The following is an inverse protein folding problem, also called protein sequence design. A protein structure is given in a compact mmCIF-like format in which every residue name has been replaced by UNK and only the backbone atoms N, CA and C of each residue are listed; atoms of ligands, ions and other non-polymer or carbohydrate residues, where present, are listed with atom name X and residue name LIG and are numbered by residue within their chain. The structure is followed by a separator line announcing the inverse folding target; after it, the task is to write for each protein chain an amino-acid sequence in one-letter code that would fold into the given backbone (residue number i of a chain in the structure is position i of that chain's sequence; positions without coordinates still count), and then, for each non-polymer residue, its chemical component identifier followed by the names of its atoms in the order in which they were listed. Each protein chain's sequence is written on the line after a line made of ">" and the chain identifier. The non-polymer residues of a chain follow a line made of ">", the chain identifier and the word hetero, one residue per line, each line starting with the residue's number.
data_IF_122099382727
#
_entry.id   IF_122099382727
#
_cell.length_a   1.000
_cell.length_b   1.000
_cell.length_c   1.000
_cell.angle_alpha   90.00
_cell.angle_beta   90.00
_cell.angle_gamma   90.00
#
_symmetry.space_group_name_H-M   'P 1'
#
loop_
_entity.id
_entity.type
_entity.pdbx_description
1 polymer ?
#
# COMPACT_ATOMS: atom_id res chain seq x y z
N UNK A 1 -8.08 35.54 -110.70
CA UNK A 1 -8.34 34.91 -109.62
C UNK A 1 -9.10 33.87 -110.12
N UNK A 2 -8.30 32.94 -109.51
CA UNK A 2 -8.52 30.83 -110.02
C UNK A 2 -9.18 30.64 -109.09
N UNK A 3 -9.89 29.00 -109.61
CA UNK A 3 -10.81 28.26 -108.76
C UNK A 3 -10.59 28.22 -107.26
N UNK A 4 -9.12 27.96 -106.84
CA UNK A 4 -8.90 27.78 -105.81
C UNK A 4 -9.18 29.13 -104.22
N UNK A 5 -8.92 30.31 -105.00
CA UNK A 5 -9.51 31.18 -104.04
C UNK A 5 -10.89 31.44 -103.89
N UNK A 6 -11.26 31.32 -104.81
CA UNK A 6 -12.82 30.73 -104.45
C UNK A 6 -13.39 29.88 -103.30
N UNK A 7 -12.49 28.59 -103.23
CA UNK A 7 -12.98 27.68 -102.56
C UNK A 7 -12.75 27.92 -100.99
N UNK A 8 -11.26 28.96 -100.68
CA UNK A 8 -10.80 29.39 -99.63
C UNK A 8 -11.82 30.50 -98.99
N UNK A 9 -12.25 31.31 -100.00
CA UNK A 9 -13.47 32.37 -99.38
C UNK A 9 -14.92 31.82 -99.43
N UNK A 10 -15.16 30.96 -99.97
CA UNK A 10 -16.49 30.30 -99.39
C UNK A 10 -16.08 29.41 -98.30
N UNK A 11 -15.10 28.52 -97.55
CA UNK A 11 -14.67 28.54 -96.33
C UNK A 11 -14.64 29.27 -95.48
N UNK A 12 -13.82 30.33 -95.90
CA UNK A 12 -14.02 31.90 -94.46
C UNK A 12 -16.02 32.17 -94.37
N UNK A 13 -16.13 31.68 -95.16
CA UNK A 13 -17.74 32.15 -95.21
C UNK A 13 -19.31 31.33 -94.74
N UNK A 14 -18.49 29.90 -94.61
CA UNK A 14 -19.34 28.88 -94.20
C UNK A 14 -18.87 29.44 -92.77
N UNK A 15 -20.24 29.23 -91.98
CA UNK A 15 -20.43 29.72 -90.82
C UNK A 15 -21.44 28.57 -89.92
N UNK A 16 -21.06 27.76 -89.45
CA UNK A 16 -21.07 26.46 -88.68
C UNK A 16 -22.79 26.92 -87.82
N UNK A 17 -23.77 26.35 -88.10
CA UNK A 17 -24.97 26.81 -87.76
C UNK A 17 -25.05 27.02 -86.07
N UNK A 18 -26.30 27.73 -85.62
CA UNK A 18 -26.41 27.41 -84.10
C UNK A 18 -26.90 26.15 -83.90
N UNK A 19 -27.13 25.13 -84.69
CA UNK A 19 -27.71 23.64 -84.33
C UNK A 19 -25.94 23.34 -84.09
N UNK A 20 -25.63 23.25 -84.90
CA UNK A 20 -24.26 22.11 -84.83
C UNK A 20 -23.15 22.60 -83.84
N UNK A 21 -23.17 24.38 -83.71
CA UNK A 21 -22.46 24.37 -82.29
C UNK A 21 -23.28 24.81 -80.99
N UNK A 22 -24.51 24.04 -81.02
CA UNK A 22 -25.02 23.28 -79.55
C UNK A 22 -24.73 22.00 -79.53
N UNK A 23 -24.78 21.39 -80.43
CA UNK A 23 -24.51 20.10 -80.72
C UNK A 23 -22.87 19.92 -79.89
N UNK A 24 -21.85 20.27 -80.85
CA UNK A 24 -20.41 20.67 -80.21
C UNK A 24 -20.24 20.48 -79.12
N UNK A 25 -20.93 22.10 -78.42
CA UNK A 25 -21.23 22.53 -76.69
C UNK A 25 -21.99 21.25 -76.17
N UNK A 26 -22.86 20.52 -76.77
CA UNK A 26 -23.22 19.93 -75.71
C UNK A 26 -22.57 18.22 -75.29
N UNK A 27 -21.67 18.05 -76.42
CA UNK A 27 -20.79 17.04 -76.28
C UNK A 27 -19.60 17.04 -75.69
N UNK A 28 -19.43 18.21 -75.67
CA UNK A 28 -18.20 18.79 -74.76
C UNK A 28 -18.35 19.25 -72.93
N UNK A 29 -19.87 18.94 -73.10
CA UNK A 29 -20.11 19.39 -71.60
C UNK A 29 -21.10 17.95 -70.53
N UNK A 30 -20.92 17.15 -72.09
CA UNK A 30 -21.60 15.53 -71.66
C UNK A 30 -20.00 14.93 -71.27
N UNK A 31 -19.16 15.19 -72.22
CA UNK A 31 -17.58 14.80 -71.44
C UNK A 31 -16.94 15.01 -70.49
N UNK A 32 -17.05 16.20 -70.17
CA UNK A 32 -16.25 17.03 -68.60
C UNK A 32 -17.31 16.98 -68.10
N UNK A 33 -18.79 16.42 -67.87
CA UNK A 33 -19.25 15.60 -66.86
C UNK A 33 -19.10 14.23 -67.05
N UNK A 34 -18.80 13.14 -67.86
CA UNK A 34 -18.69 11.86 -67.65
C UNK A 34 -17.33 11.75 -66.90
N UNK A 35 -16.57 12.43 -66.23
CA UNK A 35 -15.49 11.47 -65.42
C UNK A 35 -14.47 13.01 -64.66
N UNK A 36 -14.48 13.39 -63.85
CA UNK A 36 -13.93 13.72 -63.02
C UNK A 36 -12.36 13.18 -62.45
N UNK A 37 -11.21 13.83 -63.11
CA UNK A 37 -10.03 13.35 -63.24
C UNK A 37 -9.60 13.82 -61.88
N UNK A 38 -9.97 12.73 -60.99
CA UNK A 38 -9.15 12.78 -59.00
C UNK A 38 -7.91 13.08 -59.23
N UNK A 39 -6.97 13.84 -58.80
CA UNK A 39 -6.11 14.78 -58.87
C UNK A 39 -5.80 13.56 -57.51
N UNK A 40 -3.99 13.42 -57.59
CA UNK A 40 -4.13 11.79 -56.77
C UNK A 40 -3.47 12.89 -55.18
N UNK A 41 -3.47 13.98 -55.28
CA UNK A 41 -3.20 15.23 -53.97
C UNK A 41 -4.20 15.35 -53.19
N UNK A 42 -5.67 14.78 -53.74
CA UNK A 42 -6.37 14.71 -52.63
C UNK A 42 -7.07 13.39 -51.94
N UNK A 43 -6.20 12.36 -52.43
CA UNK A 43 -5.90 11.36 -51.59
C UNK A 43 -4.45 11.28 -50.38
N UNK A 44 -4.03 12.05 -50.87
CA UNK A 44 -2.93 12.93 -50.00
C UNK A 44 -3.48 13.65 -48.76
N UNK A 45 -4.25 14.49 -49.40
CA UNK A 45 -5.20 15.63 -48.42
C UNK A 45 -6.25 15.09 -47.38
N UNK A 46 -6.79 14.08 -48.07
CA UNK A 46 -7.81 13.04 -46.83
C UNK A 46 -6.79 12.37 -45.81
N UNK A 47 -5.92 11.48 -45.92
CA UNK A 47 -4.78 11.20 -45.22
C UNK A 47 -4.35 11.76 -44.51
N UNK A 48 -3.78 12.91 -44.90
CA UNK A 48 -3.29 13.84 -43.86
C UNK A 48 -4.01 14.57 -43.06
N UNK A 49 -5.24 15.18 -43.28
CA UNK A 49 -6.99 15.78 -42.40
C UNK A 49 -7.15 13.90 -41.29
N UNK A 50 -6.96 13.27 -42.23
CA UNK A 50 -7.30 12.11 -41.04
C UNK A 50 -6.33 12.19 -39.87
N UNK A 51 -4.94 11.41 -40.27
CA UNK A 51 -3.89 11.77 -39.27
C UNK A 51 -3.57 13.17 -38.22
N UNK A 52 -4.12 14.35 -39.04
CA UNK A 52 -4.07 15.57 -37.87
C UNK A 52 -5.27 15.46 -37.31
N UNK A 53 -6.69 14.86 -37.64
CA UNK A 53 -7.98 15.13 -36.39
C UNK A 53 -7.41 14.04 -35.62
N UNK A 54 -6.67 12.45 -35.99
CA UNK A 54 -6.15 11.61 -35.18
C UNK A 54 -5.91 12.31 -34.19
N UNK A 55 -4.22 12.71 -34.52
CA UNK A 55 -3.84 13.32 -33.56
C UNK A 55 -4.31 14.52 -32.31
N UNK A 56 -5.10 15.58 -33.15
CA UNK A 56 -5.70 16.66 -32.72
C UNK A 56 -6.81 15.63 -31.16
N UNK A 57 -7.49 14.53 -31.63
CA UNK A 57 -8.02 13.93 -30.68
C UNK A 57 -7.22 13.40 -29.45
N UNK A 58 -6.12 12.82 -29.85
CA UNK A 58 -5.20 11.94 -28.92
C UNK A 58 -5.16 13.37 -28.15
N UNK A 59 -4.27 14.28 -28.43
CA UNK A 59 -4.18 15.97 -27.59
C UNK A 59 -5.27 16.29 -27.18
N UNK A 60 -5.76 15.75 -27.63
CA UNK A 60 -7.54 16.50 -26.46
C UNK A 60 -7.71 15.56 -25.57
N UNK A 61 -7.79 14.65 -25.70
CA UNK A 61 -7.65 13.52 -24.47
C UNK A 61 -6.99 13.09 -23.65
N UNK A 62 -5.66 13.25 -23.99
CA UNK A 62 -4.80 13.41 -23.14
C UNK A 62 -4.46 14.58 -22.14
N UNK A 63 -4.70 15.89 -22.78
CA UNK A 63 -4.98 16.88 -22.07
C UNK A 63 -5.87 17.11 -21.15
N UNK A 64 -7.60 16.31 -21.61
CA UNK A 64 -8.71 16.63 -20.86
C UNK A 64 -9.12 15.01 -19.47
N UNK A 65 -8.12 14.33 -20.20
CA UNK A 65 -7.92 13.25 -19.19
C UNK A 65 -6.66 13.13 -18.56
N UNK A 66 -5.66 14.12 -18.60
CA UNK A 66 -4.59 14.21 -17.80
C UNK A 66 -4.76 15.06 -16.95
N UNK A 67 -5.69 16.04 -16.64
CA UNK A 67 -6.15 16.98 -15.89
C UNK A 67 -7.06 16.45 -14.60
N UNK A 68 -7.94 15.23 -15.19
CA UNK A 68 -8.87 14.59 -14.66
C UNK A 68 -7.97 13.24 -13.75
N UNK A 69 -6.50 13.31 -14.26
CA UNK A 69 -5.83 11.98 -13.71
C UNK A 69 -4.97 12.63 -12.89
N UNK A 70 -3.88 13.86 -12.82
CA UNK A 70 -3.33 14.49 -12.27
C UNK A 70 -4.53 15.41 -10.86
N UNK A 71 -5.52 15.69 -10.79
CA UNK A 71 -6.58 16.04 -10.05
C UNK A 71 -6.67 14.82 -9.01
N UNK A 72 -6.98 13.58 -9.35
CA UNK A 72 -7.44 12.15 -8.78
C UNK A 72 -6.28 11.65 -8.12
N UNK A 73 -4.41 12.29 -8.49
CA UNK A 73 -3.57 11.73 -7.82
C UNK A 73 -3.52 11.99 -6.17
N UNK A 74 -3.94 13.22 -5.82
CA UNK A 74 -4.29 13.64 -5.02
C UNK A 74 -5.52 13.33 -3.71
N UNK A 75 -6.14 12.45 -4.42
CA UNK A 75 -7.51 12.55 -3.71
C UNK A 75 -7.49 11.14 -2.66
N UNK A 76 -8.29 11.21 -1.53
CA UNK A 76 -8.53 10.39 -0.41
C UNK A 76 -9.73 9.54 -0.60
N UNK A 77 -9.45 8.52 0.05
CA UNK A 77 -10.62 7.02 0.50
C UNK A 77 -12.05 7.92 0.51
N UNK A 78 -13.00 8.32 0.19
CA UNK A 78 -13.88 9.17 -0.29
C UNK A 78 -14.12 10.10 -1.13
N UNK A 79 -12.96 10.59 -1.95
CA UNK A 79 -13.22 11.87 -2.12
C UNK A 79 -13.79 10.98 -3.61
N UNK A 80 -14.84 11.93 -4.70
CA UNK A 80 -15.21 12.04 -5.97
C UNK A 80 -14.34 11.41 -7.07
N UNK A 81 -12.77 11.51 -7.06
CA UNK A 81 -11.66 11.30 -7.71
C UNK A 81 -11.24 9.87 -7.29
N UNK A 82 -11.08 9.63 -5.89
CA UNK A 82 -10.81 8.45 -5.65
C UNK A 82 -10.97 7.30 -6.72
N UNK A 83 -11.85 6.65 -7.20
CA UNK A 83 -12.18 5.60 -8.25
C UNK A 83 -11.30 5.65 -9.00
N UNK A 84 -10.71 7.08 -9.81
CA UNK A 84 -9.84 7.47 -10.88
C UNK A 84 -8.19 6.97 -9.97
N UNK A 85 -7.84 7.31 -9.51
CA UNK A 85 -6.70 6.85 -8.58
C UNK A 85 -6.60 5.68 -8.94
N UNK A 86 -7.33 4.93 -8.41
CA UNK A 86 -7.18 3.37 -7.85
C UNK A 86 -7.36 2.70 -9.31
N UNK A 87 -8.26 3.13 -10.48
CA UNK A 87 -8.70 2.26 -11.55
C UNK A 87 -7.47 2.43 -12.82
N UNK A 88 -7.46 3.64 -12.32
CA UNK A 88 -6.40 4.22 -14.05
C UNK A 88 -4.61 4.64 -13.67
N UNK A 89 -4.87 5.37 -12.46
CA UNK A 89 -3.47 5.80 -12.08
C UNK A 89 -2.62 4.90 -11.84
N UNK A 90 -3.09 4.12 -11.12
CA UNK A 90 -2.39 3.23 -9.83
C UNK A 90 -1.83 2.18 -11.38
N UNK A 91 -3.35 1.47 -11.43
CA UNK A 91 -3.19 0.70 -12.95
C UNK A 91 -1.99 1.11 -14.05
N UNK A 92 -2.38 2.63 -14.40
CA UNK A 92 -0.55 2.67 -14.89
C UNK A 92 0.27 2.90 -14.64
N UNK A 93 0.62 2.99 -13.40
CA UNK A 93 2.00 2.66 -12.77
C UNK A 93 2.52 1.46 -12.66
N UNK A 94 1.86 0.65 -12.27
CA UNK A 94 2.34 -0.84 -12.45
C UNK A 94 2.04 -1.26 -13.84
N UNK A 95 1.64 -0.86 -14.95
CA UNK A 95 1.81 -1.58 -16.30
C UNK A 95 3.11 -0.57 -16.89
N UNK A 96 3.48 0.24 -16.32
CA UNK A 96 4.77 0.86 -16.96
C UNK A 96 6.11 0.72 -16.07
N UNK A 97 6.02 -0.69 -15.03
CA UNK A 97 6.55 -1.18 -14.20
C UNK A 97 6.93 -2.51 -15.06
N UNK A 98 8.18 -2.83 -16.12
CA UNK A 98 8.34 -3.61 -17.01
C UNK A 98 9.14 -4.87 -16.33
N UNK A 99 9.98 -4.44 -14.91
CA UNK A 99 10.94 -5.34 -14.53
C UNK A 99 10.45 -5.53 -13.14
N UNK A 100 10.56 -6.96 -12.27
CA UNK A 100 9.89 -7.33 -11.48
C UNK A 100 10.42 -6.47 -10.29
N UNK A 101 12.24 -6.17 -10.24
CA UNK A 101 12.22 -4.88 -9.22
C UNK A 101 11.01 -3.31 -9.27
N UNK A 102 11.12 -3.14 -10.66
CA UNK A 102 10.28 -1.90 -10.71
C UNK A 102 8.93 -2.31 -10.17
N UNK A 103 8.59 -3.40 -10.11
CA UNK A 103 6.92 -3.75 -10.22
C UNK A 103 6.94 -3.63 -8.14
N UNK A 104 8.15 -4.36 -7.59
CA UNK A 104 8.23 -4.20 -6.31
C UNK A 104 7.95 -2.83 -5.68
N UNK A 105 8.99 -2.16 -6.38
CA UNK A 105 9.16 -0.60 -6.17
C UNK A 105 7.95 0.05 -6.03
N UNK A 106 7.06 -0.62 -7.27
CA UNK A 106 5.80 0.67 -7.61
C UNK A 106 4.40 0.06 -6.40
N UNK A 107 4.85 -1.20 -6.23
CA UNK A 107 3.66 -1.76 -5.39
C UNK A 107 3.92 -1.31 -3.78
N UNK A 108 5.19 -1.85 -3.45
CA UNK A 108 5.58 -0.98 -2.02
C UNK A 108 5.30 0.61 -1.81
N UNK A 109 5.42 1.68 -2.77
CA UNK A 109 5.08 2.80 -2.98
C UNK A 109 3.35 2.82 -2.76
N UNK A 110 2.68 2.01 -3.68
CA UNK A 110 1.25 2.33 -3.54
C UNK A 110 0.46 1.27 -1.98
N UNK A 111 1.50 0.66 -1.22
CA UNK A 111 1.17 0.34 0.32
C UNK A 111 1.47 1.37 1.13
N UNK A 112 2.44 1.79 1.37
CA UNK A 112 3.06 3.66 1.43
C UNK A 112 2.02 4.75 1.25
N UNK A 113 1.51 4.52 -0.27
CA UNK A 113 0.37 5.70 -0.71
C UNK A 113 -1.16 4.97 0.25
N UNK A 114 -1.36 4.23 0.88
CA UNK A 114 -2.20 3.60 1.44
C UNK A 114 -2.29 4.10 2.46
N UNK A 115 -0.84 4.08 3.49
CA UNK A 115 -0.94 3.99 4.68
C UNK A 115 -0.70 5.86 4.96
N UNK A 116 -0.24 6.53 4.00
CA UNK A 116 -0.31 8.13 4.29
C UNK A 116 -1.35 8.83 3.99
N UNK A 117 -2.39 7.90 3.40
CA UNK A 117 -4.04 8.34 2.95
C UNK A 117 -4.83 8.12 4.76
N UNK A 118 -4.63 7.09 5.43
CA UNK A 118 -5.02 6.40 6.66
C UNK A 118 -4.75 8.03 7.89
N UNK A 119 -3.41 7.81 7.84
CA UNK A 119 -2.49 8.91 8.55
C UNK A 119 -3.21 10.57 8.07
N UNK A 120 -3.75 10.89 6.71
CA UNK A 120 -4.27 12.02 6.57
C UNK A 120 -5.61 12.25 6.94
N UNK A 121 -6.03 11.12 6.69
CA UNK A 121 -7.65 10.91 7.01
C UNK A 121 -8.05 10.86 8.47
N UNK A 122 -7.28 10.31 9.74
CA UNK A 122 -7.27 10.15 10.71
C UNK A 122 -6.67 11.88 11.36
N UNK A 123 -5.94 12.55 11.09
CA UNK A 123 -5.61 13.80 11.17
C UNK A 123 -6.66 14.80 11.08
N UNK A 124 -7.33 14.18 9.68
CA UNK A 124 -8.67 15.50 9.57
C UNK A 124 -9.98 14.83 10.35
N UNK A 125 -9.94 13.81 11.59
CA UNK A 125 -10.91 13.33 11.57
C UNK A 125 -12.28 12.76 10.83
N UNK A 126 -11.52 12.02 9.73
CA UNK A 126 -12.60 11.13 9.06
C UNK A 126 -11.96 10.02 8.08
N UNK A 127 -11.32 8.76 9.32
CA UNK A 127 -11.00 8.18 8.94
C UNK A 127 -11.88 6.82 9.90
N UNK A 128 -12.91 6.90 9.25
CA UNK A 128 -14.62 5.77 9.57
C UNK A 128 -13.85 4.49 8.85
N UNK A 129 -14.49 3.49 9.62
CA UNK A 129 -14.91 2.29 9.16
C UNK A 129 -14.47 1.84 7.89
N UNK A 130 -15.70 2.10 7.32
CA UNK A 130 -15.56 2.10 5.96
C UNK A 130 -14.52 2.29 4.94
N UNK A 131 -14.01 3.26 5.18
CA UNK A 131 -12.32 3.97 4.38
C UNK A 131 -11.25 3.10 5.13
N UNK A 132 -11.27 2.65 6.39
CA UNK A 132 -10.39 2.00 7.40
C UNK A 132 -10.53 0.21 6.56
N UNK A 133 -11.60 -0.20 5.98
CA UNK A 133 -11.79 -1.42 5.35
C UNK A 133 -11.13 -1.28 3.88
N UNK A 134 -11.54 -0.57 3.31
CA UNK A 134 -11.05 0.28 2.09
C UNK A 134 -9.85 0.47 2.03
N UNK A 135 -8.84 0.82 2.77
CA UNK A 135 -7.40 1.02 3.23
C UNK A 135 -6.30 0.04 3.66
N UNK A 136 -6.91 -0.89 4.37
CA UNK A 136 -6.52 -2.36 4.66
C UNK A 136 -6.86 -3.56 3.56
N UNK A 137 -7.76 -3.40 2.89
CA UNK A 137 -7.86 -4.42 1.34
C UNK A 137 -6.80 -3.67 1.02
N UNK A 138 -7.00 -2.21 0.24
CA UNK A 138 -5.34 -2.38 -0.88
C UNK A 138 -4.14 -2.30 -0.31
N UNK A 139 -3.91 -1.99 1.23
CA UNK A 139 -2.63 -2.06 1.50
C UNK A 139 -2.16 -3.55 1.68
N UNK A 140 -2.92 -4.10 1.96
CA UNK A 140 -2.59 -5.93 2.14
C UNK A 140 -2.67 -6.39 0.57
N UNK A 141 -3.36 -5.88 -0.65
CA UNK A 141 -3.51 -5.83 -1.78
C UNK A 141 -1.73 -5.81 -2.20
N UNK A 142 -1.47 -4.30 -2.31
CA UNK A 142 -0.15 -3.88 -1.96
C UNK A 142 0.55 -4.73 -1.82
N UNK A 143 0.96 -4.79 -0.68
CA UNK A 143 1.88 -5.53 0.32
C UNK A 143 2.09 -7.47 -0.35
N UNK A 144 1.05 -7.54 -0.93
CA UNK A 144 1.31 -9.45 -1.06
C UNK A 144 1.53 -9.04 -2.55
N UNK A 145 1.49 -8.43 -2.89
CA UNK A 145 2.21 -7.81 -4.56
C UNK A 145 3.05 -7.90 -4.50
N UNK A 146 3.65 -6.95 -4.00
CA UNK A 146 5.03 -6.23 -3.10
C UNK A 146 5.94 -7.78 -2.88
N UNK A 147 5.83 -8.25 -1.69
CA UNK A 147 6.00 -9.50 -1.09
C UNK A 147 5.95 -10.35 -2.21
N UNK A 148 4.91 -10.80 -2.75
CA UNK A 148 5.75 -12.24 -3.87
C UNK A 148 6.45 -11.57 -5.26
N UNK A 149 6.39 -10.34 -5.67
CA UNK A 149 7.66 -9.75 -6.38
C UNK A 149 8.52 -9.87 -5.60
N UNK A 150 8.69 -9.88 -4.74
CA UNK A 150 10.69 -10.05 -4.13
C UNK A 150 11.17 -11.04 -3.95
N UNK A 151 10.04 -12.50 -3.70
CA UNK A 151 10.25 -13.20 -3.79
C UNK A 151 10.57 -13.72 -5.00
N UNK A 152 10.23 -13.51 -6.28
CA UNK A 152 10.82 -14.00 -7.15
C UNK A 152 11.71 -13.12 -8.00
N UNK A 153 12.12 -11.66 -7.22
CA UNK A 153 13.72 -11.26 -7.24
C UNK A 153 14.91 -12.17 -6.72
N UNK A 154 14.52 -12.45 -5.50
CA UNK A 154 15.10 -13.44 -4.78
C UNK A 154 15.79 -14.50 -5.05
N UNK A 155 15.31 -14.87 -6.58
CA UNK A 155 15.56 -16.36 -7.08
C UNK A 155 16.66 -15.73 -8.07
N UNK A 156 16.91 -14.71 -8.38
CA UNK A 156 18.01 -14.83 -9.82
C UNK A 156 18.70 -13.31 -8.98
N UNK A 157 18.49 -12.79 -7.94
CA UNK A 157 19.44 -11.69 -7.31
C UNK A 157 19.03 -11.28 -5.79
N UNK A 158 19.50 -12.44 -4.63
CA UNK A 158 18.62 -12.08 -3.49
C UNK A 158 19.82 -10.79 -2.40
N UNK A 159 20.76 -9.88 -3.38
CA UNK A 159 21.29 -9.03 -2.78
C UNK A 159 20.28 -7.85 -2.71
N UNK A 160 19.57 -7.83 -4.06
CA UNK A 160 18.28 -7.02 -4.51
C UNK A 160 16.87 -7.29 -3.68
N UNK A 161 16.23 -8.23 -3.77
CA UNK A 161 15.83 -8.59 -3.04
C UNK A 161 15.81 -8.20 -1.27
N UNK A 162 17.05 -8.48 -0.89
CA UNK A 162 17.46 -8.25 0.17
C UNK A 162 17.25 -6.73 0.38
N UNK A 163 17.49 -5.81 -0.08
CA UNK A 163 17.81 -4.60 -0.16
C UNK A 163 15.96 -3.67 -0.74
N UNK A 164 15.11 -4.62 -1.50
CA UNK A 164 13.90 -3.94 -1.37
C UNK A 164 12.76 -4.39 -0.28
N UNK A 165 13.29 -5.75 0.38
CA UNK A 165 12.45 -5.98 1.91
C UNK A 165 12.94 -4.89 2.63
N UNK A 166 14.75 -4.51 2.52
CA UNK A 166 14.89 -3.74 3.87
C UNK A 166 14.70 -2.46 3.67
N UNK A 167 14.52 -1.77 2.29
CA UNK A 167 13.65 -0.72 1.96
C UNK A 167 12.27 -0.76 2.83
N UNK A 168 11.61 -1.75 2.38
CA UNK A 168 9.94 -1.84 2.43
C UNK A 168 9.72 -1.80 3.90
N UNK A 169 10.84 -2.61 4.72
CA UNK A 169 10.89 -2.62 6.28
C UNK A 169 11.08 -1.33 7.10
N UNK A 170 11.98 -0.84 6.35
CA UNK A 170 12.16 0.30 6.85
C UNK A 170 10.88 1.58 6.75
N UNK A 171 10.62 1.63 5.75
CA UNK A 171 9.60 2.80 5.27
C UNK A 171 8.03 2.38 6.44
N UNK A 172 7.99 0.98 6.38
CA UNK A 172 6.87 0.37 7.68
C UNK A 172 6.96 1.16 8.73
N UNK A 173 8.32 0.75 9.46
CA UNK A 173 8.32 0.98 10.42
C UNK A 173 8.33 3.03 10.89
N UNK A 174 8.56 3.54 9.90
CA UNK A 174 8.27 4.83 9.96
C UNK A 174 6.86 4.99 10.17
N UNK A 175 6.12 4.80 9.00
CA UNK A 175 4.74 4.80 9.06
C UNK A 175 4.17 4.15 10.59
N UNK A 176 3.95 3.01 11.07
CA UNK A 176 3.89 2.80 12.68
C UNK A 176 4.47 3.78 13.53
N UNK A 177 5.79 4.88 13.56
CA UNK A 177 6.16 5.20 14.28
C UNK A 177 4.75 6.80 14.01
N UNK A 178 4.50 6.70 13.13
CA UNK A 178 3.57 8.62 12.84
C UNK A 178 2.18 7.83 13.46
N UNK A 179 1.63 6.74 13.13
CA UNK A 179 0.29 6.15 13.69
C UNK A 179 0.35 6.23 15.08
N UNK A 180 1.60 5.87 15.97
CA UNK A 180 1.83 5.67 17.25
C UNK A 180 1.58 7.38 18.00
N UNK A 181 2.25 7.97 16.91
CA UNK A 181 2.07 9.78 17.23
C UNK A 181 0.88 10.50 17.06
N UNK A 182 0.19 9.74 16.09
CA UNK A 182 -1.03 10.30 16.00
C UNK A 182 -2.06 9.78 17.06
N UNK A 183 -2.01 8.16 17.75
CA UNK A 183 -2.94 8.11 18.56
C UNK A 183 -2.36 8.38 19.73
N UNK A 184 -1.14 9.05 20.19
CA UNK A 184 -0.77 9.73 21.71
C UNK A 184 -1.38 11.45 21.09
N UNK A 185 -1.56 11.93 20.26
CA UNK A 185 -1.87 13.09 20.23
C UNK A 185 -2.99 13.91 19.92
N UNK A 186 -3.58 12.80 19.58
CA UNK A 186 -5.34 12.76 19.71
C UNK A 186 -5.54 11.82 19.96
N UNK A 187 -6.88 11.40 21.13
CA UNK A 187 -7.79 10.06 21.61
C UNK A 187 -8.77 10.41 20.62
N UNK A 188 -9.18 10.90 19.50
CA UNK A 188 -10.58 10.71 18.88
C UNK A 188 -10.86 9.02 18.54
N UNK A 189 -11.98 8.72 18.08
CA UNK A 189 -12.47 7.28 17.34
C UNK A 189 -11.20 7.57 16.05
N UNK A 190 -11.30 8.29 15.25
CA UNK A 190 -11.16 8.26 14.14
C UNK A 190 -9.34 8.19 14.18
N UNK A 191 -8.93 8.73 15.41
CA UNK A 191 -7.09 8.19 15.45
C UNK A 191 -7.53 6.61 15.76
N UNK A 192 -7.81 6.20 17.21
CA UNK A 192 -7.89 4.78 17.39
C UNK A 192 -8.80 3.97 15.99
N UNK A 193 -8.87 4.26 15.08
CA UNK A 193 -9.45 3.01 14.24
C UNK A 193 -7.96 2.47 13.31
N UNK A 194 -6.93 3.46 13.71
CA UNK A 194 -5.88 2.92 13.16
C UNK A 194 -4.87 2.22 13.57
N UNK A 195 -5.80 1.53 14.89
CA UNK A 195 -5.12 0.16 15.72
C UNK A 195 -5.31 -0.89 14.84
N UNK A 196 -6.56 -0.80 13.96
CA UNK A 196 -6.11 -2.09 12.98
C UNK A 196 -5.75 -1.92 11.58
N UNK A 197 -5.11 -1.02 11.32
CA UNK A 197 -4.02 -0.76 10.21
C UNK A 197 -2.38 -1.21 11.33
N UNK A 198 -2.29 -0.55 12.25
CA UNK A 198 -1.20 -1.14 13.32
C UNK A 198 -0.81 -2.28 13.32
N UNK A 199 -2.09 -3.27 13.80
CA UNK A 199 -1.78 -4.60 13.82
C UNK A 199 -1.99 -5.22 12.56
N UNK A 200 -2.69 -4.85 11.68
CA UNK A 200 -2.37 -5.66 10.53
C UNK A 200 -0.80 -5.52 10.08
N UNK A 201 0.21 -4.36 9.89
CA UNK A 201 1.44 -3.88 9.55
C UNK A 201 1.67 -5.27 11.06
N UNK A 202 1.56 -4.66 12.29
CA UNK A 202 2.63 -5.85 13.14
C UNK A 202 2.37 -7.00 12.77
N UNK A 203 1.49 -7.57 12.71
CA UNK A 203 1.18 -9.71 12.15
C UNK A 203 2.07 -9.61 10.97
N UNK A 204 1.85 -8.68 10.38
CA UNK A 204 3.20 -9.24 8.69
C UNK A 204 4.37 -8.94 9.06
N UNK A 205 4.92 -8.25 9.69
CA UNK A 205 6.02 -7.59 10.25
C UNK A 205 7.06 -7.59 11.87
N UNK A 206 6.15 -9.29 12.67
CA UNK A 206 6.70 -8.71 13.50
C UNK A 206 7.92 -10.08 13.89
N UNK A 207 8.66 -10.30 13.14
CA UNK A 207 10.03 -10.81 13.00
C UNK A 207 10.95 -10.68 13.43
N UNK A 208 11.06 -9.09 13.59
CA UNK A 208 12.22 -8.59 13.47
C UNK A 208 13.24 -7.81 14.58
N UNK A 209 11.86 -7.43 15.47
CA UNK A 209 11.34 -6.42 16.23
C UNK A 209 11.81 -6.57 17.94
N UNK A 210 12.27 -7.90 17.83
CA UNK A 210 12.31 -8.27 19.41
C UNK A 210 13.75 -9.05 19.19
N UNK A 211 15.19 -8.90 17.92
CA UNK A 211 16.41 -9.59 18.44
C UNK A 211 17.07 -9.25 19.55
N UNK A 212 16.71 -8.04 21.04
CA UNK A 212 16.89 -7.50 21.49
C UNK A 212 17.42 -8.74 22.63
N UNK A 213 16.59 -9.32 22.88
CA UNK A 213 17.11 -10.52 23.69
C UNK A 213 16.93 -12.03 22.95
N UNK A 214 17.97 -13.37 22.97
CA UNK A 214 17.94 -14.53 23.19
C UNK A 214 18.44 -14.79 21.12
N UNK A 215 19.04 -15.68 20.90
CA UNK A 215 19.52 -16.35 19.60
C UNK A 215 18.80 -17.46 19.12
N UNK A 216 18.20 -17.14 18.34
CA UNK A 216 17.98 -18.55 16.89
C UNK A 216 16.83 -17.72 15.72
N UNK A 217 18.03 -18.66 14.45
CA UNK A 217 16.85 -18.81 13.57
C UNK A 217 15.84 -17.97 12.54
N UNK A 218 16.72 -17.33 11.90
CA UNK A 218 15.96 -16.87 10.60
C UNK A 218 15.00 -18.25 10.00
N UNK A 219 13.69 -17.88 10.00
CA UNK A 219 13.00 -19.08 9.92
C UNK A 219 11.64 -18.53 8.77
N UNK A 220 11.89 -17.66 7.97
CA UNK A 220 10.88 -17.25 7.13
C UNK A 220 9.79 -18.11 6.27
N UNK A 221 8.05 -18.28 6.92
CA UNK A 221 7.59 -19.22 6.96
C UNK A 221 7.03 -19.60 5.22
N UNK A 222 7.14 -20.38 4.38
CA UNK A 222 6.91 -20.56 2.79
C UNK A 222 5.84 -21.56 3.42
N UNK A 223 4.48 -20.97 3.86
CA UNK A 223 3.02 -21.29 4.53
C UNK A 223 2.36 -20.77 3.63
N UNK A 224 2.40 -20.01 2.82
CA UNK A 224 0.84 -18.69 2.24
C UNK A 224 0.68 -19.43 0.54
N UNK A 225 1.88 -20.33 0.05
CA UNK A 225 1.60 -20.44 -1.52
C UNK A 225 0.59 -21.54 -1.78
N UNK A 226 -0.39 -22.28 -0.92
CA UNK A 226 -1.36 -22.72 -0.82
C UNK A 226 -2.19 -22.63 -0.75
N UNK A 227 -2.19 -21.58 -0.90
CA UNK A 227 -3.81 -20.81 -0.76
C UNK A 227 -4.01 -19.42 -2.24
N UNK A 228 -3.34 -19.54 -3.26
CA UNK A 228 -4.13 -18.66 -4.21
C UNK A 228 -4.13 -19.34 -5.78
N UNK A 229 -4.50 -19.23 -6.70
CA UNK A 229 -5.10 -20.03 -7.59
C UNK A 229 -3.69 -20.05 -8.58
N UNK A 230 -4.53 -21.29 -9.58
CA UNK A 230 -3.62 -22.12 -10.08
C UNK A 230 -2.59 -22.26 -11.15
N UNK A 231 -2.72 -20.72 -11.24
CA UNK A 231 -2.17 -20.19 -12.59
C UNK A 231 -0.69 -20.06 -13.00
N UNK A 232 -0.19 -20.55 -11.36
CA UNK A 232 1.30 -21.28 -11.84
C UNK A 232 2.23 -22.16 -11.44
N UNK A 233 1.46 -23.43 -11.56
CA UNK A 233 1.82 -24.72 -11.11
C UNK A 233 2.86 -24.96 -12.24
N UNK A 234 3.22 -24.74 -13.11
CA UNK A 234 3.84 -25.36 -14.39
C UNK A 234 5.22 -25.72 -14.21
N UNK A 235 6.05 -24.65 -13.38
CA UNK A 235 7.40 -25.03 -13.14
C UNK A 235 8.25 -25.50 -12.29
N UNK A 236 7.55 -26.21 -10.86
CA UNK A 236 8.39 -26.85 -10.03
C UNK A 236 8.90 -28.33 -10.58
N UNK A 237 9.84 -28.70 -10.89
CA UNK A 237 9.79 -29.76 -11.03
C UNK A 237 11.59 -30.01 -10.81
N UNK A 238 12.42 -29.46 -10.32
CA UNK A 238 13.47 -30.39 -9.85
C UNK A 238 14.11 -29.65 -8.45
N UNK A 239 14.49 -30.84 -7.34
CA UNK A 239 15.61 -31.04 -6.96
C UNK A 239 15.92 -30.36 -5.75
N UNK A 240 15.37 -30.57 -4.58
CA UNK A 240 16.56 -30.63 -3.41
C UNK A 240 16.91 -31.91 -3.16
N UNK A 241 17.77 -32.09 -2.45
CA UNK A 241 18.64 -33.34 -1.96
C UNK A 241 18.91 -32.81 -0.85
N UNK A 242 18.57 -33.70 0.44
CA UNK A 242 19.20 -33.44 2.00
C UNK A 242 20.77 -33.58 1.74
N UNK A 243 21.10 -32.97 2.72
CA UNK A 243 22.51 -33.55 3.16
C UNK A 243 22.27 -33.03 4.37
N UNK A 244 23.16 -33.14 6.02
CA UNK A 244 22.91 -32.45 7.07
C UNK A 244 24.54 -33.21 7.42
N UNK A 245 25.65 -32.74 8.46
CA UNK A 245 26.52 -32.85 9.12
C UNK A 245 26.45 -32.29 10.35
N UNK A 246 25.95 -33.23 11.65
CA UNK A 246 26.48 -32.85 12.89
C UNK A 246 27.59 -32.61 13.31
N UNK A 247 27.42 -31.29 14.27
CA UNK A 247 28.51 -30.96 15.07
C UNK A 247 28.95 -31.23 16.39
N UNK A 248 30.41 -31.43 16.57
CA UNK A 248 30.87 -31.90 18.11
C UNK A 248 31.62 -31.31 18.72
N UNK A 249 31.67 -30.86 20.58
CA UNK A 249 32.05 -29.53 20.51
C UNK A 249 33.05 -30.22 21.81
N UNK A 250 34.35 -29.80 21.38
CA UNK A 250 35.25 -29.22 21.99
C UNK A 250 35.77 -28.06 22.02
N UNK A 251 36.22 -27.07 22.85
CA UNK A 251 36.56 -25.85 22.74
C UNK A 251 37.97 -25.98 23.74
N UNK A 252 38.89 -25.28 22.29
CA UNK A 252 40.25 -24.43 23.05
C UNK A 252 40.65 -22.95 22.32
N UNK A 253 40.78 -22.15 22.95
CA UNK A 253 41.16 -20.66 22.66
C UNK A 253 42.10 -20.91 21.95
N UNK A 254 42.51 -20.57 20.37
CA UNK A 254 43.67 -20.62 19.49
C UNK A 254 43.84 -18.95 18.88
N UNK A 255 45.20 -18.84 18.57
CA UNK A 255 45.46 -17.32 17.92
C UNK A 255 45.00 -17.03 16.49
N UNK A 256 45.02 -16.27 16.01
CA UNK A 256 44.25 -15.85 14.74
C UNK A 256 44.39 -17.22 13.50
N UNK A 257 43.98 -17.80 13.57
CA UNK A 257 43.79 -18.73 12.17
C UNK A 257 43.21 -18.00 11.06
N UNK A 258 44.77 -18.12 9.25
CA UNK A 258 44.33 -17.91 8.50
C UNK A 258 43.11 -18.04 8.12
N UNK A 259 42.34 -17.54 7.61
CA UNK A 259 40.63 -17.02 6.98
C UNK A 259 41.21 -18.27 6.05
N UNK A 260 39.90 -19.16 6.18
CA UNK A 260 39.93 -20.23 5.17
C UNK A 260 39.16 -19.54 4.35
N UNK A 261 39.07 -19.92 2.86
CA UNK A 261 38.45 -19.58 1.27
C UNK A 261 37.20 -19.32 1.86
N UNK A 262 36.48 -20.12 2.87
CA UNK A 262 34.96 -19.27 3.18
C UNK A 262 34.82 -18.42 4.18
N UNK A 263 35.98 -18.36 4.91
CA UNK A 263 35.76 -17.19 5.80
C UNK A 263 36.25 -15.73 5.12
N UNK A 264 36.64 -15.91 3.83
CA UNK A 264 37.03 -15.03 2.89
C UNK A 264 35.61 -14.24 2.34
N UNK A 265 34.59 -14.87 1.98
CA UNK A 265 33.94 -14.94 1.32
C UNK A 265 33.02 -13.99 2.58
N UNK A 266 32.48 -14.27 3.53
CA UNK A 266 31.86 -14.23 4.51
C UNK A 266 32.71 -12.97 4.82
N UNK A 267 33.52 -12.48 5.09
CA UNK A 267 34.14 -11.63 5.61
C UNK A 267 33.69 -10.10 4.06
N UNK A 268 34.10 -10.89 2.82
CA UNK A 268 33.62 -9.41 2.29
C UNK A 268 32.14 -9.33 1.78
N UNK A 269 31.60 -10.71 2.29
CA UNK A 269 29.87 -9.92 2.39
C UNK A 269 29.46 -9.04 3.45
N UNK A 270 30.13 -9.01 4.80
CA UNK A 270 30.30 -8.57 5.67
C UNK A 270 30.83 -7.00 5.03
N UNK A 271 31.73 -6.63 4.69
CA UNK A 271 32.55 -5.21 3.82
C UNK A 271 31.61 -4.77 3.46
N UNK A 272 31.09 -5.19 2.01
CA UNK A 272 29.85 -5.04 1.45
C UNK A 272 28.44 -4.25 1.74
N UNK A 273 28.42 -4.94 2.88
CA UNK A 273 26.81 -4.80 3.72
C UNK A 273 27.38 -3.54 4.38
N UNK A 274 28.32 -3.39 5.29
CA UNK A 274 29.38 -2.36 6.07
C UNK A 274 29.17 -1.12 5.22
N UNK A 275 29.70 -1.10 3.38
CA UNK A 275 30.05 -0.51 2.68
C UNK A 275 28.13 0.64 2.17
N UNK A 276 27.41 -0.39 2.26
CA UNK A 276 25.86 0.18 2.19
C UNK A 276 25.51 0.99 3.16
N UNK A 277 26.07 -0.06 4.67
CA UNK A 277 25.37 0.96 5.86
C UNK A 277 25.93 2.81 6.22
N UNK A 278 27.29 2.52 5.77
CA UNK A 278 27.61 3.98 5.69
C UNK A 278 26.69 5.05 4.74
N UNK A 279 26.85 4.03 3.49
CA UNK A 279 26.37 5.06 2.66
C UNK A 279 25.07 5.29 3.18
N UNK A 280 24.16 4.70 3.30
CA UNK A 280 22.81 4.57 4.35
C UNK A 280 22.75 5.58 5.40
N UNK A 281 23.66 5.86 6.39
CA UNK A 281 23.84 6.48 6.92
C UNK A 281 24.51 7.75 6.78
N UNK A 282 25.25 8.24 5.88
CA UNK A 282 25.67 9.51 4.79
C UNK A 282 24.38 10.20 4.25
N UNK A 283 23.99 9.77 3.81
CA UNK A 283 22.73 9.93 2.68
C UNK A 283 21.22 10.37 3.46
N UNK A 284 21.36 9.66 4.70
CA UNK A 284 20.06 9.67 5.78
C UNK A 284 20.13 10.95 6.53
N UNK A 285 21.67 11.37 7.07
CA UNK A 285 22.33 12.41 7.74
C UNK A 285 22.10 13.82 7.11
N UNK A 286 22.18 13.62 6.11
CA UNK A 286 22.03 14.62 4.90
C UNK A 286 20.63 15.60 4.48
N UNK A 287 19.43 13.92 5.15
CA UNK A 287 17.77 14.34 4.64
C UNK A 287 17.06 14.82 6.03
N UNK A 288 17.87 14.27 7.14
CA UNK A 288 17.25 14.56 8.54
C UNK A 288 17.32 15.61 9.07
N UNK A 289 18.05 16.06 8.86
CA UNK A 289 19.04 18.09 9.09
C UNK A 289 18.69 18.13 10.93
N UNK A 290 17.23 18.33 11.19
CA UNK A 290 16.94 18.86 12.62
C UNK A 290 16.16 17.99 13.13
N UNK A 291 15.33 16.81 12.34
CA UNK A 291 14.33 15.83 13.02
C UNK A 291 14.72 14.98 13.98
N UNK A 292 14.08 15.38 14.59
CA UNK A 292 14.66 14.76 16.26
C UNK A 292 14.70 13.06 16.72
N UNK A 293 13.27 12.96 16.20
CA UNK A 293 12.87 11.09 16.21
C UNK A 293 13.65 10.24 14.82
N UNK A 294 13.97 11.16 13.72
CA UNK A 294 14.96 10.67 12.74
C UNK A 294 16.23 10.34 13.31
N UNK A 295 17.15 11.60 14.09
CA UNK A 295 18.46 11.81 14.49
C UNK A 295 18.50 10.73 15.84
N UNK A 296 17.57 10.42 16.40
CA UNK A 296 17.58 9.25 17.23
C UNK A 296 17.83 7.94 16.83
N UNK A 297 17.38 7.53 15.32
CA UNK A 297 17.39 6.67 14.75
C UNK A 297 18.89 6.65 13.68
N UNK A 298 19.45 7.37 13.58
CA UNK A 298 20.47 8.00 12.57
C UNK A 298 21.56 7.44 14.33
N UNK A 299 21.76 8.19 15.23
CA UNK A 299 22.53 7.53 16.52
C UNK A 299 22.58 6.18 16.84
N UNK A 300 21.39 5.40 16.76
CA UNK A 300 21.19 3.55 16.82
C UNK A 300 21.79 3.46 15.79
N UNK A 301 21.37 3.65 14.13
CA UNK A 301 22.38 3.21 13.17
C UNK A 301 24.10 3.32 13.02
N UNK A 302 24.42 4.62 13.68
CA UNK A 302 26.13 4.44 14.34
C UNK A 302 26.66 4.05 15.36
N UNK A 303 25.66 3.77 16.54
CA UNK A 303 26.21 2.42 17.41
C UNK A 303 25.72 1.25 16.86
N UNK A 304 24.75 0.51 15.99
CA UNK A 304 24.76 -0.79 15.32
C UNK A 304 25.83 -0.69 14.35
N UNK A 305 26.52 0.33 13.57
CA UNK A 305 27.78 0.03 12.68
C UNK A 305 29.21 -0.07 13.65
N UNK A 306 29.26 0.62 14.71
CA UNK A 306 30.24 0.35 15.49
C UNK A 306 30.39 -1.31 16.19
N UNK A 307 29.65 -1.48 16.99
CA UNK A 307 29.24 -2.76 17.18
C UNK A 307 29.08 -3.59 15.89
N UNK A 308 28.99 -3.34 14.78
CA UNK A 308 29.68 -4.34 13.75
C UNK A 308 31.11 -4.61 13.76
N UNK A 309 31.91 -3.48 13.42
CA UNK A 309 33.26 -2.82 13.27
C UNK A 309 33.95 -3.78 14.35
N UNK A 310 33.51 -3.85 15.81
CA UNK A 310 34.04 -4.67 16.85
C UNK A 310 33.81 -5.97 16.56
N UNK A 311 32.30 -6.60 15.85
CA UNK A 311 32.12 -7.76 15.46
C UNK A 311 33.24 -8.58 14.32
N UNK A 312 33.66 -7.83 13.44
CA UNK A 312 34.61 -7.90 12.65
C UNK A 312 36.16 -8.11 12.75
N UNK A 313 36.32 -7.77 13.89
CA UNK A 313 37.40 -7.31 14.56
C UNK A 313 37.90 -8.58 15.78
N UNK A 314 36.55 -8.97 15.94
CA UNK A 314 36.48 -10.44 16.86
C UNK A 314 36.42 -11.56 15.55
N UNK A 315 36.94 -11.37 14.64
CA UNK A 315 36.33 -12.57 13.45
C UNK A 315 35.29 -13.16 13.00
N UNK A 316 33.80 -12.36 13.77
CA UNK A 316 32.41 -12.81 13.75
C UNK A 316 32.20 -12.04 12.61
N UNK A 317 32.30 -12.67 11.70
CA UNK A 317 31.53 -11.56 9.74
C UNK A 317 30.28 -11.67 10.25
N UNK A 318 29.56 -12.66 10.49
CA UNK A 318 27.93 -13.28 10.28
C UNK A 318 27.52 -12.26 11.23
N UNK A 319 27.67 -12.01 12.52
CA UNK A 319 27.08 -10.66 13.90
C UNK A 319 27.01 -9.60 13.42
N UNK A 320 28.58 -9.50 12.42
CA UNK A 320 29.35 -7.98 11.60
C UNK A 320 28.02 -7.80 10.89
N UNK A 321 27.94 -8.51 10.24
CA UNK A 321 26.96 -8.62 8.76
C UNK A 321 25.61 -7.90 9.04
N UNK A 322 24.55 -8.71 10.35
CA UNK A 322 23.53 -8.25 10.70
C UNK A 322 23.40 -6.75 11.54
N UNK A 323 24.71 -6.77 12.20
CA UNK A 323 24.62 -5.51 12.75
C UNK A 323 24.67 -4.32 11.68
N UNK A 324 25.47 -4.56 10.62
CA UNK A 324 25.44 -3.49 9.35
C UNK A 324 24.28 -3.69 8.61
N UNK A 325 23.40 -4.71 8.80
CA UNK A 325 21.95 -4.50 7.97
C UNK A 325 21.14 -3.83 8.81
N UNK A 326 20.85 -4.17 9.94
CA UNK A 326 19.94 -3.07 11.25
C UNK A 326 20.40 -2.01 11.04
N UNK A 327 21.61 -1.45 10.93
CA UNK A 327 22.06 -0.15 11.10
C UNK A 327 21.45 0.72 9.54
N UNK A 328 21.75 -0.01 8.59
CA UNK A 328 21.20 0.03 7.28
C UNK A 328 19.95 0.47 7.43
N UNK A 329 18.94 -0.30 8.32
CA UNK A 329 17.68 -0.35 8.34
C UNK A 329 17.03 1.16 9.32
N UNK A 330 18.01 1.10 10.15
CA UNK A 330 17.40 2.36 11.06
C UNK A 330 17.53 3.58 10.57
N UNK A 331 19.17 3.60 10.11
CA UNK A 331 19.29 5.07 9.12
C UNK A 331 18.37 5.59 8.33
N UNK A 332 17.74 4.32 6.90
CA UNK A 332 16.37 4.82 6.26
C UNK A 332 15.31 4.54 7.03
N UNK A 333 15.02 4.41 8.02
CA UNK A 333 13.38 4.68 9.16
C UNK A 333 13.83 5.78 9.67
N UNK A 334 15.07 6.53 9.95
CA UNK A 334 15.15 7.53 10.55
C UNK A 334 15.21 9.16 9.40
N UNK A 335 15.23 9.06 8.14
CA UNK A 335 15.62 8.94 6.70
C UNK A 335 13.67 9.65 6.81
N UNK A 336 12.69 8.56 6.76
CA UNK A 336 11.41 8.67 6.37
C UNK A 336 10.55 8.70 7.05
N UNK A 337 10.81 8.79 8.37
CA UNK A 337 10.24 9.38 9.43
C UNK A 337 10.92 11.17 9.77
N UNK A 338 11.43 11.48 9.44
CA UNK A 338 11.69 13.22 8.86
C UNK A 338 10.80 13.46 7.59
N UNK A 339 10.85 12.53 6.65
CA UNK A 339 10.36 12.80 5.74
C UNK A 339 8.62 13.06 6.14
N UNK A 340 7.85 11.98 6.46
CA UNK A 340 6.74 11.78 6.98
C UNK A 340 6.19 13.25 8.26
N UNK A 341 7.07 12.89 9.00
CA UNK A 341 6.79 14.67 9.82
C UNK A 341 6.55 16.09 9.12
N UNK A 342 7.18 15.76 7.65
CA UNK A 342 7.25 17.16 7.12
C UNK A 342 6.00 17.16 6.02
N UNK A 343 5.43 16.02 6.17
CA UNK A 343 4.74 16.15 5.08
C UNK A 343 3.24 15.93 5.61
N UNK A 344 3.01 15.57 7.04
CA UNK A 344 2.04 15.20 7.19
C UNK A 344 2.04 16.81 8.55
N UNK A 345 2.71 16.86 9.30
CA UNK A 345 3.11 18.13 10.04
C UNK A 345 2.27 17.50 11.61
N UNK A 346 3.60 16.40 11.59
CA UNK A 346 3.48 15.90 13.40
C UNK A 346 5.22 15.58 13.60
N UNK A 347 4.85 15.46 14.74
CA UNK A 347 5.69 15.23 15.70
C UNK A 347 5.87 13.79 16.27
N UNK A 348 7.00 13.15 16.10
CA UNK A 348 7.10 11.96 16.80
C UNK A 348 7.68 11.81 18.18
N UNK A 349 7.15 11.38 19.25
CA UNK A 349 7.68 11.67 20.44
C UNK A 349 9.01 10.96 20.39
N UNK A 350 10.78 11.43 20.54
CA UNK A 350 11.69 10.51 20.92
C UNK A 350 11.49 9.53 22.32
N UNK A 351 12.63 8.72 22.80
CA UNK A 351 12.28 7.88 23.81
C UNK A 351 12.01 8.51 25.17
N UNK A 352 13.62 9.52 24.70
CA UNK A 352 13.24 10.32 25.78
C UNK A 352 12.39 11.29 26.36
N UNK A 353 11.33 11.76 25.04
CA UNK A 353 10.22 12.50 25.64
C UNK A 353 9.10 11.50 25.90
N UNK A 354 8.97 10.31 25.86
CA UNK A 354 8.34 9.32 25.80
C UNK A 354 8.43 9.12 27.44
N UNK A 355 9.27 9.28 27.97
CA UNK A 355 9.73 8.36 29.21
C UNK A 355 9.49 9.13 30.34
N UNK A 356 9.43 10.91 29.88
CA UNK A 356 9.29 11.75 30.81
C UNK A 356 7.80 12.01 30.62
N UNK A 357 7.17 11.46 29.75
CA UNK A 357 5.32 11.93 29.77
C UNK A 357 4.90 10.61 30.78
N UNK A 358 5.44 9.38 30.80
CA UNK A 358 4.63 8.15 31.72
C UNK A 358 5.38 8.60 32.89
N UNK A 359 6.18 9.67 33.56
CA UNK A 359 6.12 9.83 34.52
C UNK A 359 5.33 11.32 35.11
N UNK A 360 5.24 12.24 34.23
CA UNK A 360 4.16 13.14 34.48
C UNK A 360 2.73 12.48 34.80
N UNK A 361 2.46 11.76 33.74
CA UNK A 361 1.42 10.98 34.10
C UNK A 361 1.02 9.97 35.18
N UNK A 362 2.05 9.34 36.38
CA UNK A 362 1.85 9.05 37.74
C UNK A 362 1.89 10.24 38.55
N UNK A 363 2.44 11.43 38.59
CA UNK A 363 2.66 12.30 39.56
C UNK A 363 1.08 12.72 39.76
N UNK A 364 0.94 13.17 38.32
CA UNK A 364 -0.36 13.66 38.27
C UNK A 364 -1.84 12.53 38.92
N UNK A 365 -1.82 11.19 38.75
CA UNK A 365 -2.61 10.52 39.15
C UNK A 365 -2.22 10.30 40.93
N UNK A 366 -1.13 10.55 41.59
CA UNK A 366 -1.01 10.39 42.91
C UNK A 366 -1.45 11.81 43.09
N UNK A 367 -1.37 13.04 42.77
CA UNK A 367 -1.76 14.43 43.38
C UNK A 367 -3.05 14.70 43.74
N UNK A 368 -4.03 13.71 43.20
CA UNK A 368 -5.56 13.93 43.65
C UNK A 368 -6.83 13.07 44.45
N UNK A 369 -5.69 12.76 45.44
CA UNK A 369 -6.44 11.79 46.55
C UNK A 369 -5.76 12.10 48.06
N UNK A 370 -6.06 13.48 48.26
CA UNK A 370 -5.17 14.09 49.29
C UNK A 370 -6.51 14.80 50.50
N UNK A 371 -7.41 14.66 51.40
CA UNK A 371 -8.20 15.48 51.77
C UNK A 371 -9.15 15.61 51.06
N UNK A 372 -10.40 15.66 51.53
CA UNK A 372 -11.38 15.56 53.37
C UNK A 372 -12.03 15.25 52.98
N UNK A 373 -13.34 14.50 53.91
CA UNK A 373 -13.72 14.89 55.28
C UNK A 373 -13.73 13.81 56.25
N UNK A 374 -14.09 13.80 57.70
CA UNK A 374 -14.48 12.96 58.75
C UNK A 374 -15.76 12.83 59.18
N UNK A 375 -16.07 11.46 58.80
CA UNK A 375 -17.53 11.28 59.20
C UNK A 375 -17.88 10.45 60.00
N UNK A 376 -17.48 9.67 61.71
CA UNK A 376 -17.33 8.57 62.63
C UNK A 376 -18.95 8.01 62.84
N UNK A 377 -18.64 6.98 62.84
CA UNK A 377 -19.76 6.50 63.81
C UNK A 377 -18.71 4.64 64.18
N UNK A 378 -18.25 4.56 65.22
CA UNK A 378 -19.01 3.10 66.45
C UNK A 378 -18.85 2.18 65.69
N UNK A 379 -17.60 1.42 66.12
CA UNK A 379 -17.56 -0.21 66.40
C UNK A 379 -18.42 -0.84 67.05
N UNK A 380 -19.09 -1.47 67.26
CA UNK A 380 -19.89 -2.89 68.09
C UNK A 380 -19.84 -3.90 67.23
N UNK A 381 -19.73 -4.86 68.60
CA UNK A 381 -19.28 -6.42 67.73
C UNK A 381 -20.68 -7.23 67.73
N UNK A 382 -21.15 -7.64 66.18
CA UNK A 382 -21.79 -9.00 66.96
C UNK A 382 -21.12 -10.01 67.03
N UNK A 383 -21.63 -11.41 67.48
CA UNK A 383 -20.51 -12.52 67.78
C UNK A 383 -21.65 -13.78 67.41
N UNK A 384 -21.13 -14.47 66.24
CA UNK A 384 -21.55 -15.83 66.07
C UNK A 384 -22.11 -16.76 67.55
N UNK A 385 -22.97 -16.99 67.76
CA UNK A 385 -23.36 -18.24 68.73
C UNK A 385 -24.37 -19.71 67.84
N UNK A 386 -24.43 -20.12 68.00
CA UNK A 386 -24.73 -21.62 67.64
C UNK A 386 -26.04 -22.35 67.92
N UNK A 387 -26.84 -22.89 66.91
CA UNK A 387 -28.35 -23.91 66.54
C UNK A 387 -28.41 -24.17 68.32
N UNK A 388 -29.71 -24.54 68.23
CA UNK A 388 -30.49 -25.46 68.94
C UNK A 388 -32.26 -25.71 69.03
N UNK A 389 -32.37 -26.68 68.43
CA UNK A 389 -33.75 -27.74 68.40
C UNK A 389 -34.95 -27.87 68.33
N UNK A 390 -35.53 -28.69 67.78
CA UNK A 390 -36.81 -28.98 67.92
C UNK A 390 -38.06 -28.51 67.50
N UNK A 391 -38.69 -28.50 66.55
CA UNK A 391 -39.80 -29.83 66.33
C UNK A 391 -41.21 -30.25 67.30
N UNK A 392 -42.29 -30.68 66.86
CA UNK A 392 -42.68 -30.86 65.59
C UNK A 392 -44.73 -30.78 65.49
N UNK A 393 -45.32 -30.96 64.89
CA UNK A 393 -46.01 -31.22 64.26
C UNK A 393 -47.40 -29.72 64.33
N UNK A 394 -48.39 -29.67 63.77
CA UNK A 394 -49.29 -30.37 62.89
C UNK A 394 -50.56 -29.48 62.14
N UNK A 395 -51.21 -30.15 60.96
CA UNK A 395 -52.25 -31.24 60.74
C UNK A 395 -53.21 -31.00 60.20
N UNK A 396 -53.29 -31.97 58.63
CA UNK A 396 -54.43 -32.68 57.82
C UNK A 396 -55.14 -31.69 57.25
N UNK A 397 -55.45 -32.24 55.70
CA UNK A 397 -56.80 -32.20 55.08
C UNK A 397 -57.24 -30.92 54.26
N UNK A 398 -57.67 -30.98 52.88
CA UNK A 398 -57.83 -32.21 51.98
C UNK A 398 -57.88 -31.26 50.33
N UNK A 399 -58.21 -32.85 49.62
CA UNK A 399 -58.39 -32.76 48.34
C UNK A 399 -59.66 -31.46 47.89
N UNK A 400 -58.69 -31.33 46.19
CA UNK A 400 -58.93 -31.86 45.32
C UNK A 400 -58.27 -31.77 43.94
N UNK A 401 -58.63 -32.56 43.02
CA UNK A 401 -57.77 -32.45 41.78
C UNK A 401 -58.35 -32.23 40.49
N UNK A 402 -58.00 -32.61 39.19
CA UNK A 402 -57.44 -31.55 37.93
C UNK A 402 -58.73 -31.98 36.87
N UNK A 403 -57.60 -31.61 35.64
CA UNK A 403 -58.10 -32.07 34.28
C UNK A 403 -58.70 -30.59 33.56
N UNK A 404 -58.53 -30.84 31.71
CA UNK A 404 -57.49 -31.42 31.07
C UNK A 404 -58.24 -31.14 29.92
N UNK A 405 -57.27 -31.42 28.57
CA UNK A 405 -57.40 -30.46 27.28
C UNK A 405 -57.47 -29.20 26.84
N UNK A 406 -57.76 -28.73 25.72
CA UNK A 406 -57.29 -29.28 24.02
C UNK A 406 -56.66 -28.16 23.14
N UNK A 407 -56.16 -28.38 22.31
CA UNK A 407 -55.59 -27.75 21.19
C UNK A 407 -56.65 -28.36 20.06
N UNK A 408 -57.07 -27.79 18.86
CA UNK A 408 -56.20 -26.98 18.53
C UNK A 408 -57.47 -25.94 17.12
N UNK A 409 -56.60 -25.04 16.33
CA UNK A 409 -57.03 -24.62 15.04
C UNK A 409 -58.20 -22.93 14.82
N UNK A 410 -57.77 -23.04 13.23
CA UNK A 410 -58.59 -22.65 12.30
C UNK A 410 -58.79 -20.55 12.37
N UNK A 411 -58.03 -20.73 11.19
CA UNK A 411 -58.40 -19.26 10.41
C UNK A 411 -59.87 -18.03 10.45
N UNK A 412 -58.97 -17.10 9.71
CA UNK A 412 -59.65 -17.02 8.79
C UNK A 412 -59.10 -15.26 8.35
N UNK A 413 -58.58 -14.99 6.69
CA UNK A 413 -58.47 -14.51 6.04
C UNK A 413 -59.34 -12.64 6.28
N UNK A 414 -58.87 -11.85 6.31
CA UNK A 414 -59.96 -10.78 5.70
C UNK A 414 -58.92 -9.29 5.04
N UNK A 415 -59.38 -9.04 3.84
CA UNK A 415 -58.55 -8.56 2.77
C UNK A 415 -59.62 -7.12 2.49
N UNK A 416 -58.78 -5.93 2.68
CA UNK A 416 -59.17 -5.49 1.19
C UNK A 416 -59.13 -3.52 1.72
N UNK A 417 -59.02 -2.77 0.90
CA UNK A 417 -59.10 -1.41 0.58
C UNK A 417 -59.56 -0.26 1.37
N UNK A 418 -58.69 1.20 1.08
CA UNK A 418 -59.33 1.92 1.19
C UNK A 418 -58.11 2.82 -0.18
N UNK A 419 -58.66 3.67 -1.41
CA UNK A 419 -57.89 4.22 -2.31
C UNK A 419 -58.02 5.72 -1.71
N UNK A 420 -57.08 6.85 -2.67
CA UNK A 420 -57.32 8.19 -2.40
C UNK A 420 -56.63 8.72 -2.12
N UNK A 421 -55.07 9.04 -2.87
CA UNK A 421 -55.18 9.33 -4.45
C UNK A 421 -55.69 11.32 -4.81
N UNK A 422 -54.64 12.07 -5.65
CA UNK A 422 -54.88 13.33 -6.06
C UNK A 422 -54.56 14.46 -5.04
N UNK A 423 -54.15 15.48 -5.06
CA UNK A 423 -53.26 16.19 -6.60
C UNK A 423 -51.38 15.72 -6.72
#
# INVERSE_FOLDING_TARGET
>A
MTNQEHIFDQIKNERLTVVEKRAMRNALLSHIRGGAIHSPYSIWGTIHRRRIALAATTIGAVLLGGTVSYAAESALPGDVLYPVKISLNERAKVALARTEEAQAIIQTKLAEERLTEAEKLAIAGKFSEEKKALVEEKLSQHLDQAQAVMAHVQLENEELAYDLESDLRSSIGAHRSIIAAIKSGDPSDEAHELDGVDQNLALRFAYDEQSDSDEESFAVSVAMVDSLPETASTLMSHKIVEEQPSVDVSGTATLPVAPTEDSSEVLKKAQDKRTKAVQKIEASRTTIGKNEAGLERLLEAEALLARGDERVALGDYEGARELFEQAARRAQEGKRVSELERELNIKVKTKTERSSADDEDQESKNFFNFGEDQGAQVISTSKNEDASLEAPSSETNDENDPKDSENPSDDNDTKDRNRGQKR
#
